data_IF_174130280931
#
_entry.id   IF_174130280931
#
_cell.length_a   1.000
_cell.length_b   1.000
_cell.length_c   1.000
_cell.angle_alpha   90.00
_cell.angle_beta   90.00
_cell.angle_gamma   90.00
#
_symmetry.space_group_name_H-M   'P 1'
#
loop_
_entity.id
_entity.type
_entity.pdbx_description
1 polymer ?
#
# COMPACT_ATOMS: atom_id res chain seq x y z
N UNK A 1 -16.42 5.52 -0.15
CA UNK A 1 -16.76 5.57 -1.00
C UNK A 1 -16.44 4.75 -2.45
N UNK A 2 -17.09 4.01 -3.19
CA UNK A 2 -17.08 3.01 -4.75
C UNK A 2 -17.12 3.72 -5.56
N UNK A 3 -16.06 4.39 -6.77
CA UNK A 3 -16.52 4.86 -7.35
C UNK A 3 -15.90 4.50 -9.17
N UNK A 4 -16.45 4.11 -9.94
CA UNK A 4 -16.37 3.48 -11.09
C UNK A 4 -16.71 4.04 -12.16
N UNK A 5 -16.50 4.57 -12.84
CA UNK A 5 -16.62 5.49 -14.29
C UNK A 5 -15.94 5.29 -15.55
N UNK A 6 -16.74 4.87 -16.78
CA UNK A 6 -15.74 5.13 -17.65
C UNK A 6 -16.10 5.58 -18.85
N UNK A 7 -15.63 5.90 -19.88
CA UNK A 7 -15.89 7.85 -20.86
C UNK A 7 -16.60 6.96 -21.97
N UNK A 8 -17.86 7.60 -22.71
CA UNK A 8 -18.35 7.26 -23.65
C UNK A 8 -17.76 6.48 -25.01
N UNK A 9 -16.36 6.83 -24.90
CA UNK A 9 -15.60 6.48 -26.25
C UNK A 9 -14.42 5.12 -25.49
N UNK A 10 -15.54 4.52 -24.07
CA UNK A 10 -14.02 3.49 -23.19
C UNK A 10 -12.34 3.58 -23.50
N UNK A 11 -12.23 5.01 -23.83
CA UNK A 11 -10.92 4.95 -24.04
C UNK A 11 -10.18 5.68 -22.15
N UNK A 12 -10.64 5.66 -21.64
CA UNK A 12 -10.84 5.92 -20.51
C UNK A 12 -11.31 5.68 -18.99
N UNK A 13 -11.15 4.89 -17.65
CA UNK A 13 -11.75 4.69 -17.09
C UNK A 13 -11.17 5.25 -15.65
N UNK A 14 -11.73 4.93 -14.49
CA UNK A 14 -11.76 5.48 -13.13
C UNK A 14 -12.38 4.26 -12.11
N UNK A 15 -11.37 3.62 -11.32
CA UNK A 15 -11.63 3.20 -10.53
C UNK A 15 -11.21 3.25 -9.27
N UNK A 16 -12.45 4.15 -7.93
CA UNK A 16 -11.72 4.59 -7.21
C UNK A 16 -12.88 4.06 -5.24
N UNK A 17 -12.21 3.65 -4.75
CA UNK A 17 -12.25 3.54 -3.13
C UNK A 17 -11.56 3.90 -2.30
N UNK A 18 -12.41 5.26 -2.32
CA UNK A 18 -11.81 6.06 -1.24
C UNK A 18 -11.69 5.75 0.39
N UNK A 19 -10.52 5.82 0.92
CA UNK A 19 -9.50 6.78 0.73
C UNK A 19 -8.23 5.35 0.21
N UNK A 20 -8.67 4.09 0.16
CA UNK A 20 -7.80 2.90 0.51
C UNK A 20 -6.97 2.74 -1.65
N UNK A 21 -8.17 2.87 -1.92
CA UNK A 21 -7.48 3.05 -3.71
C UNK A 21 -7.83 3.99 -4.52
N UNK A 22 -7.00 4.53 -5.82
CA UNK A 22 -7.49 4.69 -7.18
C UNK A 22 -7.22 4.63 -8.22
N UNK A 23 -7.09 4.23 -9.25
CA UNK A 23 -6.77 3.81 -10.01
C UNK A 23 -7.45 4.47 -11.67
N UNK A 24 -6.82 4.91 -12.43
CA UNK A 24 -7.03 5.48 -13.67
C UNK A 24 -6.92 4.80 -14.58
N UNK A 25 -7.62 4.12 -15.60
CA UNK A 25 -7.36 3.27 -16.75
C UNK A 25 -7.24 4.10 -17.97
N UNK A 26 -6.15 3.98 -18.91
CA UNK A 26 -6.08 4.62 -20.29
C UNK A 26 -6.36 3.30 -21.82
N UNK A 27 -7.33 3.18 -21.81
CA UNK A 27 -7.44 2.10 -23.36
C UNK A 27 -6.83 2.43 -24.57
N UNK A 28 -5.33 2.08 -25.11
CA UNK A 28 -4.98 2.31 -25.93
C UNK A 28 -5.51 2.09 -27.70
N UNK A 29 -6.11 0.68 -27.27
CA UNK A 29 -6.88 -0.25 -28.30
C UNK A 29 -7.19 -1.34 -27.11
N UNK A 30 -7.92 -2.18 -27.75
CA UNK A 30 -8.53 -3.94 -26.93
C UNK A 30 -7.78 -4.66 -26.18
N UNK A 31 -5.96 -4.63 -26.65
CA UNK A 31 -5.22 -5.08 -26.71
C UNK A 31 -4.19 -4.55 -25.85
N UNK A 32 -4.00 -3.34 -25.63
CA UNK A 32 -3.00 -2.38 -24.92
C UNK A 32 -3.39 -1.45 -23.81
N UNK A 33 -3.12 -1.82 -22.76
CA UNK A 33 -4.43 -1.26 -21.28
C UNK A 33 -3.06 -0.80 -20.29
N UNK A 34 -3.37 1.12 -19.99
CA UNK A 34 -2.44 1.26 -19.21
C UNK A 34 -3.23 1.59 -18.11
N UNK A 35 -2.42 1.52 -16.76
CA UNK A 35 -3.32 1.71 -15.46
C UNK A 35 -2.40 2.65 -15.18
N UNK A 36 -2.88 3.58 -14.06
CA UNK A 36 -2.09 4.12 -12.84
C UNK A 36 -2.78 4.82 -11.86
N UNK A 37 -2.04 4.85 -10.42
CA UNK A 37 -2.97 4.67 -9.17
C UNK A 37 -2.18 4.64 -8.13
N UNK A 38 -2.90 4.42 -7.24
CA UNK A 38 -2.18 4.66 -5.91
C UNK A 38 -3.36 3.52 -4.88
N UNK A 39 -2.33 2.92 -3.79
CA UNK A 39 -3.37 1.81 -2.69
C UNK A 39 -2.69 2.32 -1.67
N UNK A 40 -3.43 2.49 -0.40
CA UNK A 40 -3.00 2.73 0.76
C UNK A 40 -3.16 1.27 1.73
N UNK A 41 -2.16 1.11 2.18
CA UNK A 41 -1.83 -0.45 2.69
C UNK A 41 -1.65 -0.10 4.66
N UNK A 42 -2.53 -0.66 5.32
CA UNK A 42 -1.92 -0.29 6.59
C UNK A 42 -1.93 -1.42 7.34
N UNK A 43 -1.12 -1.96 8.16
CA UNK A 43 -0.93 -3.06 8.93
C UNK A 43 -0.58 -2.75 10.27
N UNK A 44 -1.27 -3.42 11.56
CA UNK A 44 -0.55 -3.37 12.62
C UNK A 44 -0.18 -4.33 13.40
N UNK A 45 1.11 -4.71 14.42
CA UNK A 45 1.40 -6.23 14.92
C UNK A 45 1.39 -5.31 16.30
N UNK A 46 0.78 -6.06 17.16
CA UNK A 46 1.25 -6.02 18.23
C UNK A 46 2.71 -7.21 19.28
N UNK A 47 3.76 -6.37 19.46
CA UNK A 47 4.36 -7.09 20.37
C UNK A 47 4.30 -7.32 21.69
N UNK A 48 4.31 -8.91 22.20
CA UNK A 48 3.64 -9.21 23.50
C UNK A 48 5.28 -10.18 23.70
N UNK A 49 6.06 -10.45 22.78
CA UNK A 49 7.20 -11.93 23.10
C UNK A 49 8.08 -10.79 23.63
N UNK A 50 8.93 -10.96 24.98
CA UNK A 50 9.91 -10.46 25.33
C UNK A 50 11.20 -11.03 24.74
N UNK A 51 12.34 -10.12 24.36
CA UNK A 51 13.74 -11.04 24.06
C UNK A 51 13.75 -11.62 24.90
N UNK A 52 14.57 -12.89 24.47
CA UNK A 52 15.19 -13.79 25.19
C UNK A 52 16.60 -12.99 25.91
N UNK A 53 16.63 -12.97 27.21
CA UNK A 53 17.79 -12.35 28.01
C UNK A 53 17.52 -11.02 28.80
N UNK A 54 16.37 -10.83 28.54
CA UNK A 54 15.54 -9.59 29.64
C UNK A 54 14.50 -10.18 29.95
N UNK A 55 14.64 -10.73 31.63
CA UNK A 55 13.77 -11.12 32.75
C UNK A 55 13.16 -10.43 33.21
N UNK A 56 13.73 -8.66 33.25
CA UNK A 56 13.38 -7.88 33.91
C UNK A 56 12.34 -6.56 33.34
N UNK A 57 11.97 -7.29 31.65
CA UNK A 57 11.59 -5.99 31.10
C UNK A 57 10.14 -6.87 30.68
N UNK A 58 9.12 -6.75 30.64
CA UNK A 58 8.15 -6.78 29.96
C UNK A 58 7.51 -6.18 28.97
N UNK A 59 7.82 -6.45 27.83
CA UNK A 59 6.85 -5.81 26.78
C UNK A 59 5.51 -5.97 26.90
N UNK A 60 4.72 -6.84 27.70
CA UNK A 60 3.43 -7.23 27.53
C UNK A 60 2.77 -5.25 28.37
N UNK A 61 3.35 -5.42 29.43
CA UNK A 61 2.83 -4.21 30.54
C UNK A 61 3.21 -2.51 29.40
N UNK A 62 3.84 -2.45 28.09
CA UNK A 62 4.29 -1.12 27.90
C UNK A 62 3.51 -1.08 26.56
N UNK A 63 2.46 -2.07 25.81
CA UNK A 63 1.52 -1.53 25.31
C UNK A 63 1.94 -1.39 24.10
N UNK A 64 3.24 -2.12 23.27
CA UNK A 64 3.42 -1.80 21.85
C UNK A 64 3.23 -2.32 20.80
N UNK A 65 3.25 -1.22 19.95
CA UNK A 65 2.52 -1.66 18.39
C UNK A 65 3.32 -1.09 17.20
N UNK A 66 4.06 -2.33 16.36
CA UNK A 66 4.71 -1.30 15.45
C UNK A 66 3.27 -1.17 14.19
N UNK A 67 2.92 -0.20 13.52
CA UNK A 67 2.23 0.59 12.87
C UNK A 67 3.01 0.37 11.47
N UNK A 68 2.11 -0.10 10.50
CA UNK A 68 3.07 -0.12 8.69
C UNK A 68 1.82 0.59 8.73
N UNK A 69 2.06 1.91 8.03
CA UNK A 69 1.07 2.44 6.85
C UNK A 69 2.34 2.72 5.19
N UNK A 70 1.80 2.01 4.67
CA UNK A 70 2.44 1.82 3.27
C UNK A 70 1.52 2.49 2.15
N UNK A 71 1.99 3.60 1.57
CA UNK A 71 1.07 4.02 0.19
C UNK A 71 1.90 3.04 -0.96
N UNK A 72 1.47 3.02 -1.82
CA UNK A 72 2.00 2.17 -3.33
C UNK A 72 1.41 2.73 -4.28
N UNK A 73 2.61 3.59 -5.08
CA UNK A 73 2.01 4.70 -6.61
C UNK A 73 2.52 3.35 -7.43
N UNK A 74 1.69 2.98 -8.52
CA UNK A 74 1.72 2.15 -9.45
C UNK A 74 1.18 2.23 -10.71
N UNK A 75 1.88 1.65 -11.65
CA UNK A 75 2.03 2.09 -13.22
C UNK A 75 1.93 0.51 -13.59
N UNK A 76 1.00 0.12 -14.28
CA UNK A 76 0.45 -1.23 -15.11
C UNK A 76 0.66 -1.10 -16.41
N UNK A 77 1.18 -2.28 -17.10
CA UNK A 77 1.09 -1.78 -18.95
C UNK A 77 0.60 -2.98 -18.84
N UNK A 78 -0.63 -3.23 -19.56
CA UNK A 78 -1.37 -4.64 -20.18
C UNK A 78 -1.02 -4.65 -21.67
N UNK A 79 -0.64 -5.85 -22.25
CA UNK A 79 -0.65 -5.63 -23.42
C UNK A 79 -1.22 -7.52 -24.08
N UNK A 80 -1.94 -8.12 -24.85
CA UNK A 80 -2.47 -8.82 -25.68
C UNK A 80 -0.86 -9.20 -26.35
N UNK A 81 0.34 -10.51 -26.30
CA UNK A 81 1.06 -11.00 -27.37
C UNK A 81 0.22 -11.83 -28.56
N UNK A 82 -0.52 -12.41 -28.15
CA UNK A 82 -0.84 -13.63 -29.02
C UNK A 82 -2.71 -13.82 -28.18
N UNK A 83 -3.57 -13.66 -29.00
CA UNK A 83 -5.07 -14.19 -28.70
C UNK A 83 -5.07 -13.94 -27.29
N UNK A 84 -4.83 -15.00 -26.77
CA UNK A 84 -5.27 -15.51 -25.51
C UNK A 84 -4.28 -15.06 -24.30
N UNK A 85 -2.66 -14.81 -24.32
CA UNK A 85 -1.34 -14.42 -24.35
C UNK A 85 -1.63 -13.14 -23.95
N UNK A 86 -1.17 -12.54 -22.75
CA UNK A 86 -1.25 -11.48 -22.22
C UNK A 86 0.14 -11.44 -21.03
N UNK A 87 0.54 -10.33 -21.28
CA UNK A 87 1.85 -9.66 -21.00
C UNK A 87 1.13 -8.50 -19.74
N UNK A 88 1.74 -8.71 -18.68
CA UNK A 88 1.63 -7.06 -17.56
C UNK A 88 3.05 -6.77 -17.35
N UNK A 89 3.41 -5.62 -17.04
CA UNK A 89 4.18 -4.92 -16.44
C UNK A 89 4.03 -4.02 -16.15
N UNK A 90 4.33 -4.56 -14.70
CA UNK A 90 4.31 -2.97 -13.85
C UNK A 90 5.22 -2.62 -13.35
N UNK A 91 5.37 -1.10 -12.57
CA UNK A 91 6.39 -0.15 -12.06
C UNK A 91 5.81 0.19 -11.12
N UNK A 92 6.87 1.11 -9.87
CA UNK A 92 5.68 1.43 -8.64
C UNK A 92 7.27 1.70 -7.64
N UNK A 93 6.22 2.70 -6.72
CA UNK A 93 7.06 3.09 -5.77
C UNK A 93 6.66 3.27 -4.13
N UNK A 94 7.15 2.75 -3.80
CA UNK A 94 6.44 2.14 -2.36
C UNK A 94 7.24 3.32 -0.90
N UNK A 95 6.29 3.90 -0.65
CA UNK A 95 6.29 4.90 0.16
C UNK A 95 6.03 4.78 1.63
N UNK A 96 6.89 4.35 2.46
CA UNK A 96 6.43 3.94 4.24
C UNK A 96 6.12 5.24 4.47
N UNK A 97 5.14 5.17 5.24
CA UNK A 97 4.65 6.67 5.60
C UNK A 97 4.36 6.27 7.26
N UNK A 98 4.55 5.56 7.92
CA UNK A 98 4.50 4.92 8.83
C UNK A 98 5.35 3.32 9.09
N UNK A 99 6.24 3.33 10.29
CA UNK A 99 6.86 2.26 10.07
C UNK A 99 7.62 2.36 11.37
N UNK A 100 7.07 3.06 12.12
CA UNK A 100 8.18 3.13 13.47
C UNK A 100 7.03 2.50 14.48
N UNK A 101 7.45 2.24 16.07
CA UNK A 101 7.28 1.43 17.43
C UNK A 101 6.81 2.14 17.75
N UNK A 102 5.36 2.25 18.36
CA UNK A 102 4.66 2.89 19.06
C UNK A 102 3.93 2.19 20.06
N UNK A 103 3.82 3.63 21.12
CA UNK A 103 3.30 2.84 22.31
C UNK A 103 1.64 3.41 22.53
N UNK A 104 0.79 2.42 23.22
CA UNK A 104 -0.49 2.81 23.20
C UNK A 104 -0.54 3.01 24.88
N UNK A 105 -1.10 4.60 25.00
CA UNK A 105 -0.99 5.30 26.26
C UNK A 105 -2.23 4.82 27.08
N UNK A 106 -2.54 3.77 28.23
CA UNK A 106 -4.15 3.51 28.20
C UNK A 106 -4.78 2.88 27.56
N UNK A 107 -4.48 2.45 26.52
CA UNK A 107 -5.09 1.11 25.64
C UNK A 107 -5.68 1.86 24.08
N UNK A 108 -5.07 3.78 24.10
CA UNK A 108 -5.65 4.50 23.34
C UNK A 108 -5.09 5.34 22.09
N UNK A 109 -4.60 4.65 20.81
CA UNK A 109 -4.07 5.31 19.50
C UNK A 109 -3.82 6.56 20.01
N UNK A 110 -2.49 7.05 19.41
CA UNK A 110 -1.84 8.24 19.15
C UNK A 110 -2.13 8.56 17.77
N UNK A 111 -3.17 9.07 17.41
CA UNK A 111 -3.61 9.60 15.71
C UNK A 111 -2.89 10.86 15.62
N UNK A 112 -1.60 10.76 14.76
CA UNK A 112 -0.69 11.77 14.06
C UNK A 112 -1.23 11.90 12.58
N UNK A 113 -2.41 12.27 12.21
CA UNK A 113 -2.76 12.54 11.07
C UNK A 113 -1.79 13.07 10.16
N UNK A 114 -0.55 12.13 9.13
CA UNK A 114 -0.08 12.58 8.29
C UNK A 114 1.34 13.42 9.19
N UNK A 115 1.22 13.58 10.53
CA UNK A 115 2.37 14.36 11.07
C UNK A 115 1.36 15.73 11.55
N UNK A 116 0.62 15.96 11.10
CA UNK A 116 -0.46 17.29 11.10
C UNK A 116 -1.30 17.71 12.07
N UNK A 117 -1.77 16.75 12.80
CA UNK A 117 -2.97 16.75 14.03
C UNK A 117 -1.93 16.65 15.56
N UNK A 118 -0.88 15.95 15.59
CA UNK A 118 0.00 15.75 16.63
C UNK A 118 1.51 15.43 16.24
N UNK A 119 2.76 15.37 17.20
CA UNK A 119 3.73 15.60 16.47
C UNK A 119 4.59 14.58 17.99
N UNK A 120 4.09 13.95 18.91
CA UNK A 120 4.47 13.09 19.80
C UNK A 120 5.52 12.02 19.26
N UNK A 121 6.57 11.86 20.18
CA UNK A 121 7.65 10.71 19.64
C UNK A 121 7.41 9.61 19.99
N UNK A 122 7.79 8.69 18.72
CA UNK A 122 7.22 7.33 18.04
C UNK A 122 8.61 6.57 19.58
N UNK A 123 8.36 5.56 20.18
CA UNK A 123 8.85 4.52 21.10
C UNK A 123 10.53 4.03 20.27
N UNK A 124 10.35 3.91 19.01
CA UNK A 124 11.36 3.29 18.15
C UNK A 124 11.31 4.17 16.92
N UNK A 125 12.13 4.49 16.16
CA UNK A 125 12.14 4.98 14.77
C UNK A 125 12.44 3.76 13.55
N UNK A 126 11.80 3.88 12.85
CA UNK A 126 12.89 2.79 11.42
C UNK A 126 13.38 4.08 10.15
N UNK A 127 14.55 3.27 9.79
CA UNK A 127 15.54 4.02 8.91
C UNK A 127 15.03 3.29 7.14
N UNK A 128 13.94 2.66 7.18
CA UNK A 128 14.02 1.14 5.84
C UNK A 128 13.79 2.76 4.89
N UNK A 129 13.81 3.10 4.00
CA UNK A 129 13.78 3.79 2.85
C UNK A 129 12.44 3.42 1.65
N UNK A 130 11.82 4.36 0.46
CA UNK A 130 11.14 4.17 -0.18
C UNK A 130 11.99 3.24 -1.02
N UNK A 131 11.44 2.26 -1.23
CA UNK A 131 12.00 1.32 -2.75
C UNK A 131 10.45 1.06 -3.93
N UNK A 132 11.58 1.85 -4.80
CA UNK A 132 11.39 1.10 -6.41
C UNK A 132 11.02 -0.07 -6.37
N UNK A 133 9.75 -1.11 -7.42
CA UNK A 133 9.69 -1.95 -6.90
C UNK A 133 9.10 -2.08 -8.94
N UNK A 134 9.74 -3.08 -9.49
CA UNK A 134 9.05 -3.69 -11.00
C UNK A 134 8.42 -5.27 -10.87
N UNK A 135 7.35 -5.46 -11.73
CA UNK A 135 7.17 -7.01 -11.85
C UNK A 135 6.52 -7.05 -13.32
N UNK A 136 6.81 -8.70 -13.70
CA UNK A 136 6.57 -8.65 -15.13
C UNK A 136 5.83 -10.31 -14.71
N UNK A 137 4.56 -9.89 -15.34
CA UNK A 137 3.47 -11.18 -15.47
C UNK A 137 3.01 -11.86 -16.70
N UNK A 138 2.92 -13.19 -16.99
CA UNK A 138 2.29 -13.92 -18.29
C UNK A 138 0.75 -14.31 -17.45
N UNK A 139 0.04 -13.63 -18.30
CA UNK A 139 -1.06 -14.59 -18.38
C UNK A 139 -2.26 -15.12 -19.49
N UNK A 140 -2.59 -16.13 -19.17
CA UNK A 140 -3.48 -16.51 -20.03
C UNK A 140 -4.72 -16.69 -19.47
N UNK A 141 -5.81 -15.95 -20.55
CA UNK A 141 -6.92 -15.30 -20.33
C UNK A 141 -7.90 -16.66 -21.41
N UNK A 142 -9.31 -16.61 -21.31
CA UNK A 142 -10.37 -17.35 -21.72
C UNK A 142 -9.89 -16.72 -23.33
N UNK A 143 -10.00 -16.88 -24.27
CA UNK A 143 -10.57 -16.85 -25.60
C UNK A 143 -11.59 -16.02 -25.85
#
# INVERSE_FOLDING_TARGET
>A
MLYNSTDALNKWGAEVLFPARAHVRRTINPRNMLFAGYELEGQSYRLWRNPTGFDDFDLRDQELEIRRGEIRLRMLYEFSLKDFIWLSVQAGYRVNYRYDVDRLVGGTEIYRAFGILRDDPYAQTNGLGNPFYFNVSLNVVSP
#
